data_IF_552944877275
#
_entry.id   IF_552944877275
#
_cell.length_a   1.000
_cell.length_b   1.000
_cell.length_c   1.000
_cell.angle_alpha   90.00
_cell.angle_beta   90.00
_cell.angle_gamma   90.00
#
_symmetry.space_group_name_H-M   'P 1'
#
loop_
_entity.id
_entity.type
_entity.pdbx_description
1 polymer ?
#
# COMPACT_ATOMS: atom_id res chain seq x y z
N UNK A 1 24.11 32.47 -7.81
CA UNK A 1 24.21 30.94 -8.10
C UNK A 1 22.47 31.27 -7.63
N UNK A 2 21.43 30.29 -8.80
CA UNK A 2 19.75 30.17 -8.63
C UNK A 2 20.10 28.42 -8.18
N UNK A 3 20.23 28.01 -7.30
CA UNK A 3 19.57 26.90 -6.68
C UNK A 3 18.17 26.14 -6.92
N UNK A 4 17.71 25.62 -7.98
CA UNK A 4 16.47 24.96 -7.48
C UNK A 4 16.74 24.27 -7.47
N UNK A 5 15.93 24.60 -5.83
CA UNK A 5 15.49 23.27 -5.44
C UNK A 5 13.97 22.33 -5.74
N UNK A 6 14.73 21.24 -6.29
CA UNK A 6 13.30 19.95 -6.93
C UNK A 6 12.73 19.94 -5.88
N UNK A 7 11.34 20.59 -6.21
CA UNK A 7 10.05 20.40 -5.08
C UNK A 7 9.90 18.86 -4.88
N UNK A 8 9.74 18.69 -3.91
CA UNK A 8 9.62 16.88 -3.32
C UNK A 8 8.61 17.23 -3.93
N UNK A 9 7.54 15.66 -4.63
CA UNK A 9 6.71 15.20 -4.95
C UNK A 9 6.06 14.32 -3.79
N UNK A 10 4.71 14.64 -3.74
CA UNK A 10 3.67 14.45 -2.46
C UNK A 10 3.82 13.04 -2.66
N UNK A 11 3.40 12.43 -1.33
CA UNK A 11 3.55 11.06 -0.94
C UNK A 11 2.60 10.85 -0.21
N UNK A 12 1.33 10.17 -0.65
CA UNK A 12 0.40 9.39 -0.01
C UNK A 12 0.20 8.47 0.51
N UNK A 13 -0.26 8.19 1.85
CA UNK A 13 0.29 7.17 2.35
C UNK A 13 -1.63 5.98 2.36
N UNK A 14 -1.65 5.38 1.75
CA UNK A 14 -3.28 4.46 1.70
C UNK A 14 -3.37 3.09 2.32
N UNK A 15 -4.55 2.62 2.03
CA UNK A 15 -5.28 1.23 2.26
C UNK A 15 -5.62 0.89 0.93
N UNK A 16 -5.53 -0.50 0.82
CA UNK A 16 -6.16 -1.23 0.26
C UNK A 16 -7.33 -2.15 0.98
N UNK A 17 -8.55 -1.64 0.98
CA UNK A 17 -10.05 -2.14 1.54
C UNK A 17 -10.64 -3.70 0.89
N UNK A 18 -10.72 -4.76 1.42
CA UNK A 18 -11.76 -5.69 0.48
C UNK A 18 -12.95 -4.75 0.72
N UNK A 19 -13.82 -4.84 -0.16
CA UNK A 19 -14.98 -4.52 -0.24
C UNK A 19 -16.53 -5.06 0.06
N UNK A 20 -16.13 -6.49 0.41
CA UNK A 20 -16.84 -7.27 0.71
C UNK A 20 -16.96 -7.05 2.28
N UNK A 21 -15.72 -6.82 2.89
CA UNK A 21 -15.53 -6.83 4.61
C UNK A 21 -15.27 -5.62 5.06
N UNK A 22 -14.83 -4.97 4.52
CA UNK A 22 -14.39 -3.74 4.26
C UNK A 22 -13.19 -3.73 5.40
N UNK A 23 -12.48 -4.83 5.29
CA UNK A 23 -11.23 -4.70 6.22
C UNK A 23 -10.04 -4.39 5.97
N UNK A 24 -9.31 -3.98 5.91
CA UNK A 24 -7.43 -3.17 5.44
C UNK A 24 -6.73 -4.72 5.22
N UNK A 25 -6.67 -4.97 4.18
CA UNK A 25 -5.86 -5.69 3.76
C UNK A 25 -4.18 -5.54 3.51
N UNK A 26 -4.10 -4.31 2.73
CA UNK A 26 -2.67 -4.06 2.35
C UNK A 26 -2.68 -1.96 2.99
N UNK A 27 -1.56 -1.77 3.22
CA UNK A 27 -0.04 -0.80 3.43
C UNK A 27 0.77 -0.32 2.73
N UNK A 28 0.07 0.99 1.80
CA UNK A 28 1.28 1.26 1.46
C UNK A 28 1.57 2.41 0.83
N UNK A 29 2.27 2.99 0.78
CA UNK A 29 2.32 5.10 0.09
C UNK A 29 2.78 5.33 -1.08
N UNK A 30 2.87 6.14 -2.15
CA UNK A 30 2.66 6.51 -3.56
C UNK A 30 2.59 7.82 -3.90
N UNK A 31 3.03 8.43 -4.71
CA UNK A 31 3.12 9.57 -5.38
C UNK A 31 1.96 9.94 -6.14
N UNK A 32 1.62 8.16 -6.96
CA UNK A 32 0.57 8.30 -7.80
C UNK A 32 -0.59 7.20 -7.63
N UNK A 33 -1.49 7.78 -6.78
CA UNK A 33 -2.68 6.86 -6.10
C UNK A 33 -2.60 6.04 -7.40
N UNK A 34 -3.88 6.50 -8.51
CA UNK A 34 -4.63 5.69 -9.57
C UNK A 34 -3.61 5.01 -10.09
N UNK A 35 -2.74 5.68 -10.72
CA UNK A 35 -1.90 4.17 -10.93
C UNK A 35 -1.16 3.16 -10.48
N UNK A 36 -1.19 3.70 -9.43
CA UNK A 36 -0.28 2.28 -8.70
C UNK A 36 -1.85 1.34 -7.57
N UNK A 37 -3.07 2.01 -8.23
CA UNK A 37 -4.17 0.68 -7.72
C UNK A 37 -4.25 0.14 -9.02
N UNK A 38 -4.03 0.54 -10.65
CA UNK A 38 -3.88 0.28 -11.85
C UNK A 38 -2.53 -1.08 -11.81
N UNK A 39 -1.56 -0.68 -11.50
CA UNK A 39 -0.33 -1.79 -11.24
C UNK A 39 -0.98 -2.51 -10.65
N UNK A 40 -0.98 -2.51 -9.31
CA UNK A 40 -1.75 -3.83 -8.12
C UNK A 40 -2.23 -4.49 -9.06
N UNK A 41 -3.66 -4.33 -9.72
CA UNK A 41 -4.30 -4.83 -10.24
C UNK A 41 -3.91 -5.67 -11.50
N UNK A 42 -2.93 -4.92 -12.21
CA UNK A 42 -2.14 -6.01 -13.30
C UNK A 42 -1.49 -6.81 -12.73
N UNK A 43 -0.51 -6.33 -11.61
CA UNK A 43 0.82 -7.48 -11.30
C UNK A 43 0.03 -8.78 -10.62
N UNK A 44 -1.46 -8.69 -10.16
CA UNK A 44 -2.48 -9.41 -9.47
C UNK A 44 -2.76 -10.49 -10.29
N UNK A 45 -3.63 -10.04 -11.97
CA UNK A 45 -3.37 -10.36 -12.93
C UNK A 45 -2.72 -11.27 -13.97
N UNK A 46 -1.22 -10.67 -13.69
CA UNK A 46 0.09 -11.44 -14.28
C UNK A 46 0.49 -12.75 -13.47
N UNK A 47 0.59 -12.88 -11.92
CA UNK A 47 1.02 -14.12 -11.40
C UNK A 47 0.29 -13.30 -9.61
N UNK A 48 -0.03 -14.70 -8.95
CA UNK A 48 -0.88 -14.80 -7.75
C UNK A 48 0.52 -15.54 -6.75
N UNK A 49 1.45 -14.65 -6.59
CA UNK A 49 2.60 -15.38 -5.81
C UNK A 49 2.71 -15.23 -4.41
N UNK A 50 1.79 -13.87 -4.03
CA UNK A 50 1.98 -13.55 -2.57
C UNK A 50 0.36 -13.42 -2.20
N UNK A 51 0.33 -13.67 -0.88
CA UNK A 51 -1.03 -13.59 -0.71
C UNK A 51 -2.12 -12.25 -1.38
N UNK A 52 -1.22 -10.97 -0.92
CA UNK A 52 -1.84 -9.91 -1.44
C UNK A 52 -2.45 -10.13 -2.93
N UNK A 53 -1.26 -10.70 -3.77
CA UNK A 53 -1.91 -10.80 -4.87
C UNK A 53 -3.17 -11.77 -5.34
N UNK A 54 -3.09 -13.32 -4.45
CA UNK A 54 -4.09 -13.92 -4.75
C UNK A 54 -5.24 -13.09 -4.15
N UNK A 55 -5.53 -12.51 -3.41
CA UNK A 55 -6.62 -11.89 -2.81
C UNK A 55 -7.19 -11.18 -3.80
N UNK A 56 -6.17 -10.05 -4.61
CA UNK A 56 -6.67 -8.98 -5.11
C UNK A 56 -7.45 -9.91 -6.58
N UNK A 57 -6.96 -11.04 -7.06
CA UNK A 57 -7.23 -11.51 -8.35
C UNK A 57 -8.45 -12.40 -7.97
N UNK A 58 -8.62 -12.78 -6.46
CA UNK A 58 -10.10 -13.34 -6.17
C UNK A 58 -11.29 -12.14 -6.27
N UNK A 59 -11.05 -11.26 -5.85
CA UNK A 59 -11.95 -10.05 -6.07
C UNK A 59 -12.53 -9.77 -7.12
N UNK A 60 -10.73 -9.83 -8.33
CA UNK A 60 -11.59 -9.56 -9.44
C UNK A 60 -12.30 -10.72 -10.23
N UNK A 61 -12.26 -12.23 -10.10
CA UNK A 61 -12.95 -13.04 -10.49
C UNK A 61 -14.43 -12.59 -9.90
N UNK A 62 -14.49 -12.56 -9.12
CA UNK A 62 -16.09 -11.99 -8.31
C UNK A 62 -16.33 -10.38 -9.31
N UNK A 63 -15.58 -10.08 -10.07
CA UNK A 63 -16.21 -8.70 -10.55
C UNK A 63 -16.07 -7.68 -9.49
N UNK A 64 -15.25 -7.77 -8.62
CA UNK A 64 -14.90 -6.34 -7.42
C UNK A 64 -13.58 -6.12 -7.84
N UNK A 65 -13.15 -4.47 -7.11
CA UNK A 65 -11.82 -4.45 -6.86
C UNK A 65 -11.65 -3.81 -5.31
N UNK A 66 -10.07 -4.13 -4.96
CA UNK A 66 -9.84 -3.88 -3.73
C UNK A 66 -10.01 -1.82 -3.65
N UNK A 67 -10.91 -1.50 -2.74
CA UNK A 67 -11.22 0.09 -2.80
C UNK A 67 -10.21 0.80 -2.08
N UNK A 68 -9.02 1.67 -2.54
CA UNK A 68 -8.24 2.27 -2.14
C UNK A 68 -8.27 3.50 -1.53
N UNK A 69 -8.06 3.92 -0.20
CA UNK A 69 -8.77 4.99 0.73
C UNK A 69 -7.07 5.72 0.99
N UNK A 70 -7.17 6.93 0.81
CA UNK A 70 -6.49 7.73 1.37
C UNK A 70 -6.00 8.26 2.59
N UNK A 71 -5.12 7.39 3.50
CA UNK A 71 -5.27 7.86 4.77
C UNK A 71 -4.32 9.45 5.84
N UNK A 72 -3.37 9.47 4.72
CA UNK A 72 -2.69 10.74 4.58
C UNK A 72 -1.51 11.13 3.54
N UNK A 73 -1.43 12.44 3.34
CA UNK A 73 -0.65 13.27 2.26
C UNK A 73 0.30 13.81 3.33
N UNK A 74 1.68 13.63 2.50
CA UNK A 74 3.30 13.93 3.30
C UNK A 74 3.91 15.00 1.62
N UNK A 75 4.60 16.03 2.04
CA UNK A 75 5.14 16.81 1.01
C UNK A 75 6.23 15.58 0.56
N UNK A 76 6.33 14.21 1.22
CA UNK A 76 7.85 13.99 0.87
C UNK A 76 7.85 12.43 1.17
N UNK A 77 8.54 11.56 0.53
CA UNK A 77 8.31 9.82 0.80
C UNK A 77 9.07 9.53 2.16
N UNK A 78 9.72 10.19 2.96
CA UNK A 78 10.84 10.01 3.98
C UNK A 78 9.67 10.64 5.03
N UNK A 79 8.97 11.36 4.74
CA UNK A 79 7.67 12.00 5.98
C UNK A 79 6.60 10.81 6.37
N UNK A 80 6.27 10.06 5.00
CA UNK A 80 5.19 9.60 4.97
C UNK A 80 5.74 8.12 5.40
N UNK A 81 6.83 8.07 5.35
CA UNK A 81 6.97 6.56 6.02
C UNK A 81 7.26 6.36 7.39
N UNK A 82 6.83 6.68 8.46
CA UNK A 82 6.54 6.55 9.78
C UNK A 82 5.45 6.32 9.58
N UNK A 83 4.13 7.04 9.31
CA UNK A 83 2.84 6.60 9.21
C UNK A 83 2.43 5.61 8.41
N UNK A 84 3.37 4.99 6.89
CA UNK A 84 3.27 3.69 6.20
C UNK A 84 3.28 2.75 7.60
N UNK A 85 4.52 2.50 8.62
CA UNK A 85 4.75 1.52 9.35
C UNK A 85 4.11 1.53 10.71
N UNK A 86 3.44 2.56 11.54
CA UNK A 86 2.55 2.83 12.27
C UNK A 86 1.07 2.31 11.25
N UNK A 87 0.74 2.13 10.77
CA UNK A 87 -0.31 2.16 9.88
C UNK A 87 -0.86 0.64 9.52
N UNK A 88 0.70 0.33 9.26
CA UNK A 88 1.00 -1.52 9.28
C UNK A 88 0.81 -2.42 10.38
N UNK A 89 1.34 -1.73 11.52
CA UNK A 89 1.16 -2.24 13.09
C UNK A 89 0.12 -2.47 13.30
N UNK A 90 -0.68 -0.86 13.71
CA UNK A 90 -2.64 -0.75 13.19
C UNK A 90 -3.11 -1.94 13.12
N UNK A 91 -2.94 -2.56 11.75
CA UNK A 91 -3.19 -3.18 11.10
C UNK A 91 -2.72 -4.82 10.75
N UNK A 92 -1.39 -4.74 11.30
CA UNK A 92 -0.55 -6.27 11.35
C UNK A 92 -1.50 -7.57 11.21
N UNK A 93 -3.27 -8.05 11.99
CA UNK A 93 -3.57 -9.10 12.30
C UNK A 93 -4.12 -9.15 10.87
N UNK A 94 -4.81 -8.36 9.80
CA UNK A 94 -5.04 -8.08 8.85
C UNK A 94 -4.41 -8.47 7.28
N UNK A 95 -3.24 -7.48 7.15
CA UNK A 95 -2.69 -7.09 6.31
C UNK A 95 -2.18 -8.08 5.47
N UNK A 96 -1.79 -7.98 4.51
CA UNK A 96 -0.80 -8.99 3.75
C UNK A 96 0.60 -8.48 3.30
N UNK A 97 0.76 -7.20 3.83
CA UNK A 97 2.30 -6.72 3.63
C UNK A 97 3.19 -7.70 3.70
N UNK A 98 4.31 -7.92 3.42
CA UNK A 98 5.54 -8.82 3.94
C UNK A 98 6.71 -8.39 5.05
N UNK A 99 6.78 -7.38 4.65
CA UNK A 99 7.77 -6.35 5.52
C UNK A 99 6.77 -5.08 5.94
N UNK A 100 7.85 -4.30 6.95
CA UNK A 100 7.54 -3.34 8.02
C UNK A 100 8.29 -2.23 6.91
N UNK A 101 7.61 -1.07 6.36
CA UNK A 101 8.10 -0.28 5.84
C UNK A 101 9.76 0.53 6.60
N UNK A 102 9.21 0.46 7.95
CA UNK A 102 10.59 1.12 8.77
C UNK A 102 11.52 0.50 8.87
N UNK A 103 11.55 -1.08 9.16
CA UNK A 103 12.69 -1.92 9.75
C UNK A 103 13.36 -2.52 8.12
N UNK A 104 13.20 -2.43 6.85
CA UNK A 104 13.96 -2.75 5.92
C UNK A 104 13.73 -4.18 5.89
N UNK A 105 14.20 -5.33 5.49
CA UNK A 105 12.90 -6.64 4.82
C UNK A 105 13.15 -7.34 6.11
N UNK A 106 12.76 -6.48 7.35
CA UNK A 106 12.54 -7.70 8.40
C UNK A 106 10.72 -8.09 8.24
N UNK A 107 10.46 -9.67 8.43
CA UNK A 107 9.12 -9.98 8.57
C UNK A 107 8.39 -9.03 9.70
N UNK A 108 7.48 -8.37 9.08
CA UNK A 108 6.41 -7.84 10.32
C UNK A 108 5.70 -8.72 10.91
N UNK A 109 5.55 -9.94 10.82
CA UNK A 109 4.89 -11.39 11.52
C UNK A 109 5.83 -11.69 12.35
N UNK A 110 7.07 -11.31 12.16
CA UNK A 110 8.12 -12.00 13.97
C UNK A 110 7.64 -11.13 15.23
N UNK A 111 6.51 -11.62 15.88
CA UNK A 111 6.71 -11.29 17.23
C UNK A 111 7.94 -11.69 18.12
#
# INVERSE_FOLDING_TARGET
>A
MRTTRARAKPTHVYHLVDPRDRVVRYVGKTGAPKSRLKEHIRESEERQNTAKKRWIHELLAEGLQPVMVIVDSYPSEPLARDRESAECHQHAATIYNIHDPAKGAGDLKKA
#
